data_IF_622158360237
#
_entry.id   IF_622158360237
#
_cell.length_a   1.000
_cell.length_b   1.000
_cell.length_c   1.000
_cell.angle_alpha   90.00
_cell.angle_beta   90.00
_cell.angle_gamma   90.00
#
_symmetry.space_group_name_H-M   'P 1'
#
loop_
_entity.id
_entity.type
_entity.pdbx_description
1 polymer ?
#
# COMPACT_ATOMS: atom_id res chain seq x y z
N UNK A 1 10.36 -14.29 -0.51
CA UNK A 1 9.28 -14.24 0.56
C UNK A 1 8.91 -13.04 1.29
N UNK A 2 10.15 -12.08 1.74
CA UNK A 2 10.38 -11.05 2.00
C UNK A 2 11.32 -10.49 0.79
N UNK A 3 11.42 -9.60 0.38
CA UNK A 3 12.08 -8.99 -0.89
C UNK A 3 12.08 -7.51 -0.92
N UNK A 4 12.56 -6.84 0.27
CA UNK A 4 12.75 -5.71 0.54
C UNK A 4 13.74 -5.34 1.61
N UNK A 5 14.77 -4.58 1.06
CA UNK A 5 15.61 -4.07 2.23
C UNK A 5 15.40 -2.54 2.48
N UNK A 6 15.30 -2.65 3.65
CA UNK A 6 15.04 -0.89 3.80
C UNK A 6 16.49 0.03 3.50
N UNK A 7 16.25 0.88 2.84
CA UNK A 7 17.28 1.45 2.76
C UNK A 7 17.35 3.51 2.82
N UNK A 8 16.25 3.24 3.44
CA UNK A 8 15.89 5.10 4.53
C UNK A 8 14.63 5.37 4.25
N UNK A 9 14.51 6.30 5.24
CA UNK A 9 13.06 7.04 5.19
C UNK A 9 13.20 8.69 4.94
N UNK A 10 11.96 9.32 4.60
CA UNK A 10 11.94 10.43 4.89
C UNK A 10 10.73 10.91 4.94
N UNK A 11 10.30 11.71 6.02
CA UNK A 11 9.17 12.12 6.51
C UNK A 11 8.92 13.25 5.94
N UNK A 12 7.30 13.31 6.23
CA UNK A 12 5.78 14.77 6.01
C UNK A 12 4.87 13.97 5.22
N UNK A 13 4.18 15.36 4.27
CA UNK A 13 2.75 15.08 3.98
C UNK A 13 3.44 14.95 1.93
N UNK A 14 2.82 13.61 1.50
CA UNK A 14 3.16 13.44 0.23
C UNK A 14 1.26 12.61 0.01
N UNK A 15 1.21 12.80 -1.47
CA UNK A 15 -0.17 12.04 -2.17
C UNK A 15 0.38 10.60 -2.38
N UNK A 16 -0.68 9.91 -1.94
CA UNK A 16 -1.03 8.41 -2.27
C UNK A 16 -1.73 8.28 -3.55
N UNK A 17 -1.29 7.56 -4.72
CA UNK A 17 -2.10 7.39 -5.56
C UNK A 17 -1.90 5.92 -5.96
N UNK A 18 -3.60 5.32 -5.84
CA UNK A 18 -3.35 3.85 -6.67
C UNK A 18 -3.07 3.91 -7.76
N UNK A 19 -2.25 3.33 -8.92
CA UNK A 19 -1.74 2.38 -9.97
C UNK A 19 -2.96 1.30 -10.47
N UNK A 20 -3.62 0.83 -9.53
CA UNK A 20 -4.49 -0.25 -10.05
C UNK A 20 -5.89 0.15 -9.47
N UNK A 21 -7.05 0.74 -9.77
CA UNK A 21 -8.36 1.46 -9.57
C UNK A 21 -9.19 0.34 -10.01
N UNK A 22 -8.79 -1.23 -10.54
CA UNK A 22 -10.00 -2.30 -10.58
C UNK A 22 -9.87 -3.41 -9.49
N UNK A 23 -8.81 -3.31 -9.00
CA UNK A 23 -8.51 -4.40 -8.37
C UNK A 23 -9.47 -3.64 -6.53
N UNK A 24 -10.57 -4.52 -5.98
CA UNK A 24 -11.21 -5.05 -5.38
C UNK A 24 -11.00 -3.88 -4.05
N UNK A 25 -9.37 -4.25 -3.80
CA UNK A 25 -9.14 -3.11 -2.39
C UNK A 25 -8.97 -1.83 -2.96
N UNK A 26 -8.53 -1.39 -3.85
CA UNK A 26 -8.87 -0.08 -4.66
C UNK A 26 -9.63 0.49 -5.41
N UNK A 27 -10.66 -0.62 -5.72
CA UNK A 27 -12.09 0.09 -6.73
C UNK A 27 -12.73 1.21 -6.36
N UNK A 28 -13.05 2.47 -6.68
CA UNK A 28 -13.82 3.28 -6.37
C UNK A 28 -13.11 4.40 -5.15
N UNK A 29 -12.36 3.90 -4.68
CA UNK A 29 -10.64 4.84 -4.03
C UNK A 29 -10.34 5.80 -4.82
N UNK A 30 -10.03 7.10 -4.12
CA UNK A 30 -9.72 8.12 -4.85
C UNK A 30 -8.04 8.20 -4.02
N UNK A 31 -6.93 8.67 -4.80
CA UNK A 31 -6.05 8.60 -3.76
C UNK A 31 -5.41 9.96 -2.96
N UNK A 32 -4.94 9.85 -1.89
CA UNK A 32 -5.36 10.75 -0.75
C UNK A 32 -3.91 10.72 -0.22
N UNK A 33 -3.95 12.18 0.54
CA UNK A 33 -2.50 12.74 1.07
C UNK A 33 -2.90 12.29 2.42
N UNK A 34 -1.26 11.76 2.49
CA UNK A 34 -0.62 11.50 4.03
C UNK A 34 0.51 12.16 4.72
N UNK A 35 0.81 12.29 5.82
CA UNK A 35 1.59 12.52 6.44
C UNK A 35 2.22 11.32 7.34
N UNK A 36 3.46 10.88 6.99
CA UNK A 36 3.98 9.49 7.06
C UNK A 36 5.11 9.49 6.49
N UNK A 37 5.82 8.08 7.08
CA UNK A 37 7.49 7.87 6.61
C UNK A 37 7.53 7.47 5.11
N UNK A 38 8.11 8.20 4.18
CA UNK A 38 8.60 7.44 2.70
C UNK A 38 9.33 6.45 2.82
N UNK A 39 8.84 5.51 3.31
CA UNK A 39 9.82 3.99 3.80
C UNK A 39 10.40 3.40 2.42
N UNK A 40 12.05 3.65 2.39
CA UNK A 40 12.12 3.41 0.30
C UNK A 40 12.74 1.90 1.18
N UNK A 41 12.21 1.10 0.37
CA UNK A 41 12.47 -0.76 0.45
C UNK A 41 13.12 -0.60 -0.84
N UNK A 42 14.85 -1.24 -1.22
CA UNK A 42 15.00 -1.98 -2.27
C UNK A 42 14.26 -3.05 -2.37
N UNK A 43 13.67 -3.73 -2.91
CA UNK A 43 12.55 -4.79 -3.10
C UNK A 43 14.37 -5.76 -3.99
N UNK A 44 14.16 -6.45 -3.48
CA UNK A 44 14.81 -7.43 -4.14
C UNK A 44 14.71 -8.03 -5.84
N UNK A 45 15.45 -7.67 -7.35
CA UNK A 45 15.01 -7.44 -8.14
C UNK A 45 14.06 -8.55 -8.35
N UNK A 46 14.25 -10.13 -8.39
CA UNK A 46 13.49 -11.04 -8.27
C UNK A 46 12.12 -11.31 -8.03
N UNK A 47 11.73 -10.10 -7.15
CA UNK A 47 10.47 -10.23 -6.56
C UNK A 47 9.84 -9.12 -7.12
N UNK A 48 10.73 -7.92 -7.44
CA UNK A 48 9.96 -6.70 -7.49
C UNK A 48 8.95 -6.77 -8.76
N UNK A 49 8.89 -7.10 -9.79
CA UNK A 49 8.38 -7.43 -11.25
C UNK A 49 7.02 -8.30 -10.78
N UNK A 50 7.46 -9.39 -9.62
CA UNK A 50 5.94 -10.16 -9.53
C UNK A 50 4.77 -9.45 -8.89
N UNK A 51 5.43 -8.46 -8.20
CA UNK A 51 4.18 -7.89 -7.28
C UNK A 51 3.38 -6.89 -7.92
N UNK A 52 1.73 -7.27 -7.26
CA UNK A 52 0.86 -6.34 -8.17
C UNK A 52 0.72 -5.01 -7.23
N UNK A 53 1.38 -3.97 -7.67
CA UNK A 53 0.85 -2.93 -7.62
C UNK A 53 0.18 -2.05 -7.42
N UNK A 54 -0.57 -1.85 -6.56
CA UNK A 54 -1.97 -1.30 -6.00
C UNK A 54 -2.16 0.09 -5.72
N UNK A 55 -0.87 0.89 -5.35
CA UNK A 55 -0.50 2.40 -5.39
C UNK A 55 1.10 2.87 -4.87
N UNK A 56 1.44 3.99 -5.00
CA UNK A 56 2.77 4.47 -4.96
C UNK A 56 2.28 6.01 -4.14
N UNK A 57 3.80 6.46 -3.60
CA UNK A 57 3.73 7.92 -3.69
C UNK A 57 4.07 8.77 -5.05
N UNK A 58 3.07 10.10 -4.64
CA UNK A 58 3.97 11.16 -6.12
C UNK A 58 4.57 12.18 -5.38
N UNK A 59 5.73 12.35 -4.80
CA UNK A 59 5.84 13.69 -4.27
C UNK A 59 7.62 14.12 -5.30
N UNK A 60 6.91 14.93 -6.13
CA UNK A 60 8.42 15.41 -7.08
C UNK A 60 8.85 13.92 -7.84
N UNK A 61 10.48 14.18 -7.57
CA UNK A 61 11.00 13.00 -7.87
C UNK A 61 10.90 11.22 -7.37
N UNK A 62 10.25 11.93 -6.11
CA UNK A 62 9.90 10.37 -5.31
C UNK A 62 8.71 9.52 -5.95
N UNK A 63 8.93 8.83 -6.70
CA UNK A 63 7.57 7.92 -7.27
C UNK A 63 8.26 6.27 -7.08
N UNK A 64 7.57 5.96 -5.69
CA UNK A 64 8.10 4.11 -5.39
C UNK A 64 6.49 3.60 -4.56
N UNK A 65 6.64 2.38 -5.32
CA UNK A 65 5.32 1.75 -4.75
C UNK A 65 5.04 1.64 -3.32
N UNK A 66 4.24 1.98 -2.87
CA UNK A 66 3.92 1.91 -1.26
C UNK A 66 3.17 0.79 -1.12
N UNK A 67 2.32 0.26 -1.77
CA UNK A 67 1.12 -0.72 -1.74
C UNK A 67 1.32 -1.76 -2.44
N UNK A 68 1.24 -3.19 -2.34
CA UNK A 68 1.20 -4.16 -3.16
C UNK A 68 0.88 -5.26 -2.85
N UNK A 69 0.02 -6.10 -3.55
CA UNK A 69 -0.41 -7.28 -3.33
C UNK A 69 0.81 -8.44 -3.59
N UNK A 70 0.48 -10.22 -3.16
CA UNK A 70 1.11 -10.90 -4.10
C UNK A 70 0.16 -12.47 -3.56
N UNK A 71 -0.26 -13.03 -4.65
CA UNK A 71 -0.90 -14.11 -4.08
C UNK A 71 0.19 -15.50 -4.78
N UNK A 72 0.76 -16.47 -3.54
CA UNK A 72 1.40 -17.21 -3.66
C UNK A 72 0.72 -18.17 -3.16
N UNK A 73 0.25 -19.48 -4.49
CA UNK A 73 -0.01 -21.04 -4.06
C UNK A 73 -1.60 -20.29 -3.46
N UNK A 74 -1.76 -20.99 -2.50
CA UNK A 74 -3.35 -20.79 -1.97
C UNK A 74 -3.56 -19.06 -1.06
N UNK A 75 -2.09 -18.96 -0.70
CA UNK A 75 -2.19 -17.47 0.21
C UNK A 75 -2.28 -16.12 -0.13
N UNK A 76 -2.98 -14.68 0.33
CA UNK A 76 -2.78 -13.53 -0.32
C UNK A 76 -2.15 -12.73 0.56
N UNK A 77 -1.14 -11.82 -0.06
CA UNK A 77 -0.61 -11.02 0.58
C UNK A 77 -0.38 -9.95 0.54
N UNK A 78 -0.95 -9.09 1.66
CA UNK A 78 -1.05 -7.47 1.42
C UNK A 78 0.25 -6.54 1.78
N UNK A 79 0.96 -5.77 1.62
CA UNK A 79 1.46 -5.07 2.36
C UNK A 79 1.46 -3.56 1.97
N UNK A 80 1.82 -3.19 2.65
CA UNK A 80 1.75 -1.67 3.01
C UNK A 80 3.02 -0.85 3.89
N UNK A 81 3.67 -0.01 2.91
CA UNK A 81 4.63 1.08 3.93
C UNK A 81 3.94 2.27 4.87
N UNK A 82 2.85 2.40 4.37
CA UNK A 82 2.35 3.53 5.00
C UNK A 82 1.32 2.71 6.45
N UNK A 83 1.64 3.84 7.24
CA UNK A 83 0.77 3.75 8.82
C UNK A 83 2.55 3.58 9.93
N UNK A 84 3.51 4.72 9.96
CA UNK A 84 4.79 4.61 10.71
C UNK A 84 3.62 4.95 12.31
N UNK A 85 2.74 5.76 12.38
CA UNK A 85 2.52 6.30 13.33
C UNK A 85 1.01 6.65 13.85
N UNK A 86 0.63 7.02 14.82
CA UNK A 86 -1.03 7.39 15.14
C UNK A 86 -1.85 8.49 14.03
N UNK A 87 -0.38 9.25 13.38
CA UNK A 87 -0.92 10.74 12.48
C UNK A 87 -1.39 10.02 11.27
N UNK A 88 -0.74 9.29 10.92
CA UNK A 88 -1.09 8.30 9.54
C UNK A 88 -2.31 7.45 9.85
N UNK A 89 -2.19 6.92 11.10
CA UNK A 89 -3.72 5.81 11.45
C UNK A 89 -4.70 6.68 11.67
N UNK A 90 -4.69 8.19 11.94
CA UNK A 90 -6.13 8.82 11.91
C UNK A 90 -6.66 8.91 10.87
N UNK A 91 -5.27 8.96 9.19
CA UNK A 91 -6.34 9.22 7.72
C UNK A 91 -7.55 8.17 7.43
N UNK A 92 -8.93 8.62 7.64
CA UNK A 92 -9.54 7.36 6.92
C UNK A 92 -9.71 6.63 5.84
N UNK A 93 -8.58 7.31 4.75
CA UNK A 93 -8.62 6.48 3.66
C UNK A 93 -7.05 5.38 4.11
N UNK A 94 -6.33 5.87 5.01
CA UNK A 94 -5.59 4.64 5.21
C UNK A 94 -6.63 3.48 6.36
N UNK A 95 -6.97 3.93 6.90
CA UNK A 95 -7.69 3.09 7.64
C UNK A 95 -8.81 2.16 6.50
N UNK A 96 -9.51 2.79 5.85
CA UNK A 96 -10.54 2.09 4.48
C UNK A 96 -9.73 0.82 3.78
N UNK A 97 -8.83 1.33 3.53
CA UNK A 97 -7.61 0.85 2.53
C UNK A 97 -7.10 -0.32 3.36
N UNK A 98 -7.04 -0.56 4.06
CA UNK A 98 -6.24 -1.49 5.69
C UNK A 98 -7.55 -2.27 6.06
N UNK A 99 -8.91 -1.63 6.04
CA UNK A 99 -10.09 -3.08 6.47
C UNK A 99 -10.44 -3.73 4.90
N UNK A 100 -10.70 -2.80 3.65
CA UNK A 100 -10.55 -3.61 2.36
C UNK A 100 -9.39 -4.88 2.48
N UNK A 101 -8.21 -4.19 2.69
CA UNK A 101 -7.16 -4.84 2.41
C UNK A 101 -6.88 -6.58 3.41
N UNK A 102 -7.21 -6.65 4.69
CA UNK A 102 -7.83 -7.31 5.71
C UNK A 102 -9.01 -8.55 4.89
N UNK A 103 -10.39 -7.83 4.57
CA UNK A 103 -11.44 -8.79 3.85
C UNK A 103 -10.85 -9.33 2.89
N UNK A 104 -9.88 -8.81 1.69
CA UNK A 104 -9.46 -9.77 0.65
C UNK A 104 -8.04 -10.16 1.04
N UNK A 105 -7.57 -10.69 2.02
CA UNK A 105 -6.44 -11.37 2.45
C UNK A 105 -7.65 -12.72 2.87
N UNK A 106 -8.34 -12.52 3.79
CA UNK A 106 -8.99 -13.17 4.52
C UNK A 106 -10.44 -14.08 3.33
N UNK A 107 -10.04 -13.34 2.08
CA UNK A 107 -11.11 -14.17 1.36
C UNK A 107 -12.65 -13.77 1.57
N UNK A 108 -12.82 -12.33 2.40
CA UNK A 108 -14.48 -12.12 2.62
C UNK A 108 -15.06 -10.67 1.51
N UNK A 109 -15.89 -11.01 1.44
CA UNK A 109 -16.22 -9.77 0.68
C UNK A 109 -15.43 -8.84 0.81
N UNK A 110 -15.46 -7.45 -0.04
CA UNK A 110 -15.12 -6.10 0.37
C UNK A 110 -16.17 -5.07 0.41
N UNK A 111 -16.48 -4.84 2.05
CA UNK A 111 -17.43 -3.62 2.13
C UNK A 111 -16.35 -2.62 2.76
N UNK A 112 -17.26 -1.76 2.77
CA UNK A 112 -16.42 -0.17 3.72
C UNK A 112 -16.73 -0.44 4.66
N UNK A 113 -16.03 0.54 5.74
CA UNK A 113 -16.01 0.44 7.23
C UNK A 113 -17.27 1.26 7.24
N UNK A 114 -18.48 1.03 8.34
CA UNK A 114 -19.73 1.34 8.53
C UNK A 114 -19.13 2.78 9.22
#
# INVERSE_FOLDING_TARGET
>A
MFGGQFIGHGGGTFPVEFTDTTHPITKGMKGFEITDESYRDKFHPATIDKLHHLGRINRGNEKHSMIWIHEYGKGRLFSTGLGHDEKAWSNPALQKLTLRALRWVARKPIKDPS
#
